data_IF_251779049943
#
_entry.id   IF_251779049943
#
_cell.length_a   1.000
_cell.length_b   1.000
_cell.length_c   1.000
_cell.angle_alpha   90.00
_cell.angle_beta   90.00
_cell.angle_gamma   90.00
#
_symmetry.space_group_name_H-M   'P 1'
#
loop_
_entity.id
_entity.type
_entity.pdbx_description
1 polymer ?
#
# COMPACT_ATOMS: atom_id res chain seq x y z
N UNK A 1 1.46 23.12 27.72
CA UNK A 1 2.75 23.32 27.29
C UNK A 1 2.12 22.54 25.66
N UNK A 2 2.44 23.27 24.38
CA UNK A 2 2.01 22.56 23.18
C UNK A 2 2.80 21.58 23.08
N UNK A 3 2.96 20.11 23.25
CA UNK A 3 3.70 18.71 22.73
C UNK A 3 3.97 19.79 21.23
N UNK A 4 5.18 19.16 20.98
CA UNK A 4 5.97 19.41 19.83
C UNK A 4 6.15 17.84 19.30
N UNK A 5 5.06 17.59 18.47
CA UNK A 5 5.24 16.47 17.69
C UNK A 5 6.14 16.57 16.54
N UNK A 6 7.42 15.90 16.88
CA UNK A 6 8.17 16.06 15.88
C UNK A 6 8.19 14.53 15.23
N UNK A 7 7.72 14.45 14.16
CA UNK A 7 7.65 13.41 12.77
C UNK A 7 8.50 13.40 12.38
N UNK A 8 9.12 11.90 12.16
CA UNK A 8 10.70 11.70 11.53
C UNK A 8 9.82 10.89 10.37
N UNK A 9 9.74 10.98 9.16
CA UNK A 9 9.35 10.54 8.01
C UNK A 9 10.56 9.03 7.74
N UNK A 10 10.09 8.02 8.07
CA UNK A 10 11.38 6.89 7.81
C UNK A 10 11.13 6.82 6.13
N UNK A 11 10.12 6.90 5.17
CA UNK A 11 10.43 7.16 4.06
C UNK A 11 11.24 8.02 3.29
N UNK A 12 11.44 8.99 3.86
CA UNK A 12 12.35 9.66 3.18
C UNK A 12 13.90 9.74 3.40
N UNK A 13 14.43 8.81 4.69
CA UNK A 13 15.34 8.00 4.74
C UNK A 13 15.92 6.44 3.85
N UNK A 14 14.77 5.81 4.04
CA UNK A 14 14.81 4.82 2.87
C UNK A 14 15.02 4.88 1.69
N UNK A 15 14.04 6.10 0.98
CA UNK A 15 14.19 6.18 -0.34
C UNK A 15 15.91 6.41 -0.54
N UNK A 16 16.40 7.53 0.12
CA UNK A 16 17.79 8.53 -0.20
C UNK A 16 19.07 7.28 -0.08
N UNK A 17 18.45 6.10 0.81
CA UNK A 17 19.51 5.09 1.13
C UNK A 17 19.27 3.72 0.12
N UNK A 18 17.99 3.81 -0.62
CA UNK A 18 17.36 3.12 -1.58
C UNK A 18 18.29 3.16 -3.01
N UNK A 19 18.36 4.83 -3.58
CA UNK A 19 19.19 5.44 -4.57
C UNK A 19 20.23 5.52 -4.62
N UNK A 20 20.86 5.49 -3.36
CA UNK A 20 22.48 5.04 -3.01
C UNK A 20 22.78 3.66 -3.26
N UNK A 21 21.88 2.28 -2.64
CA UNK A 21 22.30 1.06 -2.63
C UNK A 21 22.02 0.78 -3.95
N UNK A 22 21.19 1.28 -4.97
CA UNK A 22 20.75 1.05 -6.22
C UNK A 22 21.64 1.27 -6.95
N UNK A 23 22.89 2.15 -6.67
CA UNK A 23 23.76 2.35 -7.84
C UNK A 23 24.67 1.47 -7.30
N UNK A 24 24.78 1.07 -6.19
CA UNK A 24 26.36 -0.13 -5.83
C UNK A 24 25.80 -1.47 -5.92
N UNK A 25 24.47 -1.88 -6.65
CA UNK A 25 24.10 -2.89 -6.35
C UNK A 25 24.65 -4.11 -7.24
N UNK A 26 25.56 -3.60 -7.96
CA UNK A 26 26.54 -4.49 -9.51
C UNK A 26 27.72 -5.07 -8.58
N UNK A 27 28.32 -3.96 -7.57
CA UNK A 27 29.10 -4.68 -6.92
C UNK A 27 28.87 -5.71 -5.86
N UNK A 28 27.64 -6.03 -5.18
CA UNK A 28 27.35 -7.26 -4.67
C UNK A 28 27.84 -8.27 -4.79
N UNK A 29 28.12 -9.12 -4.02
CA UNK A 29 27.89 -10.68 -4.19
C UNK A 29 26.71 -10.99 -4.19
N UNK A 30 26.23 -12.29 -4.72
CA UNK A 30 25.06 -12.86 -5.09
C UNK A 30 24.24 -12.81 -3.76
N UNK A 31 24.21 -14.03 -3.03
CA UNK A 31 24.25 -13.45 -1.57
C UNK A 31 23.41 -12.02 -0.76
N UNK A 32 24.42 -11.19 -1.37
CA UNK A 32 24.16 -9.45 -0.67
C UNK A 32 22.92 -9.03 -1.73
N UNK A 33 22.94 -9.44 -3.07
CA UNK A 33 22.10 -8.87 -3.92
C UNK A 33 20.62 -9.47 -3.41
N UNK A 34 20.72 -10.93 -3.21
CA UNK A 34 19.75 -11.43 -2.86
C UNK A 34 19.12 -10.66 -1.81
N UNK A 35 19.77 -10.15 -0.84
CA UNK A 35 19.57 -9.38 0.49
C UNK A 35 18.75 -7.71 0.32
N UNK A 36 19.58 -7.48 -0.99
CA UNK A 36 19.02 -6.37 -1.11
C UNK A 36 17.67 -5.93 -1.94
N UNK A 37 17.44 -7.46 -2.80
CA UNK A 37 16.18 -7.39 -3.41
C UNK A 37 15.14 -7.58 -1.89
N UNK A 38 15.01 -8.41 -1.23
CA UNK A 38 14.09 -8.08 -0.06
C UNK A 38 13.75 -6.92 0.28
N UNK A 39 14.80 -5.97 0.71
CA UNK A 39 15.36 -4.91 1.23
C UNK A 39 14.24 -3.55 0.28
N UNK A 40 14.58 -3.68 -0.96
CA UNK A 40 14.07 -3.19 -1.92
C UNK A 40 12.77 -3.12 -2.10
N UNK A 41 12.18 -4.64 -1.79
CA UNK A 41 10.13 -4.77 -1.89
C UNK A 41 10.12 -4.42 -1.25
N UNK A 42 10.72 -4.39 0.53
CA UNK A 42 9.98 -4.20 1.62
C UNK A 42 10.10 -2.39 1.83
N UNK A 43 10.94 -1.79 1.22
CA UNK A 43 11.00 -0.43 0.57
C UNK A 43 9.88 -0.03 0.17
N UNK A 44 10.04 -0.43 -0.88
CA UNK A 44 8.46 0.01 -1.99
C UNK A 44 7.33 -0.31 -1.40
N UNK A 45 7.37 -1.16 -0.09
CA UNK A 45 5.88 -1.71 0.06
C UNK A 45 5.59 -0.77 1.14
N UNK A 46 6.74 -0.79 2.20
CA UNK A 46 6.71 0.44 3.25
C UNK A 46 5.91 1.73 2.62
N UNK A 47 7.19 2.00 1.67
CA UNK A 47 6.13 3.05 1.36
C UNK A 47 4.89 3.27 0.36
N UNK A 48 4.24 2.61 -0.13
CA UNK A 48 2.98 1.93 -0.46
C UNK A 48 1.81 1.89 1.06
N UNK A 49 2.28 1.30 1.98
CA UNK A 49 1.60 1.61 2.89
C UNK A 49 1.57 3.44 3.46
N UNK A 50 2.48 3.91 3.75
CA UNK A 50 2.79 5.35 4.15
C UNK A 50 2.03 6.38 2.98
N UNK A 51 2.12 5.96 2.27
CA UNK A 51 1.00 6.91 1.16
C UNK A 51 -0.32 6.62 0.80
N UNK A 52 -0.58 5.20 0.89
CA UNK A 52 -1.98 5.06 1.39
C UNK A 52 -2.51 5.22 2.20
N UNK A 53 -1.73 5.10 3.67
CA UNK A 53 -2.02 5.63 4.86
C UNK A 53 -2.60 7.14 4.93
N UNK A 54 -1.74 7.83 4.24
CA UNK A 54 -1.73 9.65 3.96
C UNK A 54 -2.97 10.19 3.55
N UNK A 55 -3.13 9.02 2.33
CA UNK A 55 -4.29 9.33 1.75
C UNK A 55 -5.87 9.54 2.69
N UNK A 56 -5.45 8.68 3.01
CA UNK A 56 -7.00 8.11 4.19
C UNK A 56 -6.75 9.03 5.41
N UNK A 57 -6.13 9.72 5.60
CA UNK A 57 -5.51 10.18 6.81
C UNK A 57 -6.12 12.00 6.55
N UNK A 58 -5.93 11.94 4.85
CA UNK A 58 -5.79 13.45 4.40
C UNK A 58 -7.37 13.90 4.65
N UNK A 59 -8.11 12.50 3.85
CA UNK A 59 -8.98 12.30 3.90
C UNK A 59 -10.53 12.65 5.30
N UNK A 60 -9.67 11.93 6.04
CA UNK A 60 -10.54 11.75 7.52
C UNK A 60 -9.85 13.37 8.17
N UNK A 61 -9.06 14.09 7.85
CA UNK A 61 -8.85 15.25 8.62
C UNK A 61 -9.67 16.38 8.03
N UNK A 62 -10.02 16.05 6.75
CA UNK A 62 -10.99 17.19 6.14
C UNK A 62 -12.64 16.72 6.45
N UNK A 63 -12.67 15.82 6.86
CA UNK A 63 -14.03 15.07 7.35
C UNK A 63 -14.29 15.86 8.60
N UNK A 64 -13.11 15.34 9.88
CA UNK A 64 -13.32 16.49 10.69
C UNK A 64 -13.05 17.81 10.86
N UNK A 65 -12.54 18.37 9.95
CA UNK A 65 -12.33 19.60 9.87
C UNK A 65 -13.60 20.27 9.02
N UNK A 66 -15.01 20.16 8.30
CA UNK A 66 -15.98 20.33 7.67
C UNK A 66 -17.10 19.98 9.25
N UNK A 67 -16.36 19.16 9.74
CA UNK A 67 -17.76 18.22 10.87
C UNK A 67 -17.81 19.58 11.83
N UNK A 68 -16.28 20.09 12.41
CA UNK A 68 -16.27 20.94 13.89
C UNK A 68 -17.41 22.57 13.54
N UNK A 69 -18.02 22.41 12.09
CA UNK A 69 -18.77 23.57 12.24
C UNK A 69 -20.12 22.75 12.95
N UNK A 70 -20.37 21.40 12.85
CA UNK A 70 -21.44 20.74 13.92
C UNK A 70 -21.39 20.94 14.89
N UNK A 71 -19.79 21.44 15.49
CA UNK A 71 -20.19 21.83 17.32
C UNK A 71 -20.76 22.41 17.81
N UNK A 72 -21.32 23.76 17.16
CA UNK A 72 -21.71 24.81 17.85
C UNK A 72 -23.26 24.73 16.98
N UNK A 73 -23.45 23.85 16.11
CA UNK A 73 -24.75 24.07 15.45
C UNK A 73 -26.31 23.61 16.36
N UNK A 74 -27.96 23.69 15.78
CA UNK A 74 -28.52 23.72 16.42
C UNK A 74 -29.20 23.32 14.90
N UNK A 75 -29.94 21.94 15.31
CA UNK A 75 -30.88 21.39 14.62
C UNK A 75 -32.45 21.61 14.93
N UNK A 76 -33.22 22.17 13.87
CA UNK A 76 -34.53 21.69 14.09
C UNK A 76 -35.45 21.01 13.33
N UNK A 77 -36.00 20.23 14.75
CA UNK A 77 -36.79 18.90 14.36
C UNK A 77 -38.50 19.34 14.57
N UNK A 78 -38.71 18.70 13.42
CA UNK A 78 -40.61 18.91 13.18
C UNK A 78 -40.92 17.81 13.93
N UNK A 79 -41.47 17.02 14.92
CA UNK A 79 -42.25 15.79 14.51
C UNK A 79 -43.97 16.17 15.43
N UNK A 80 -44.49 15.34 14.81
CA UNK A 80 -46.22 15.81 14.81
C UNK A 80 -46.58 17.13 15.20
N UNK A 81 -46.17 18.30 14.01
CA UNK A 81 -46.30 19.53 14.80
C UNK A 81 -45.57 20.56 15.71
N UNK A 82 -45.02 19.56 16.46
CA UNK A 82 -43.94 20.48 17.13
C UNK A 82 -42.70 20.79 16.67
N UNK A 83 -42.26 22.08 16.32
CA UNK A 83 -40.69 22.41 16.18
C UNK A 83 -40.25 22.42 17.61
N UNK A 84 -38.90 21.79 17.57
CA UNK A 84 -38.32 21.76 18.31
C UNK A 84 -36.65 21.91 17.90
N UNK A 85 -35.82 23.00 18.80
CA UNK A 85 -34.44 22.99 18.09
C UNK A 85 -33.56 22.34 19.47
N UNK A 86 -32.42 21.30 18.59
CA UNK A 86 -31.63 20.59 19.23
C UNK A 86 -30.56 20.75 19.49
N UNK A 87 -29.22 20.75 20.08
CA UNK A 87 -28.02 20.66 19.77
C UNK A 87 -27.52 19.32 19.06
N UNK A 88 -26.56 19.88 18.19
CA UNK A 88 -25.95 18.95 17.23
C UNK A 88 -24.62 18.29 17.85
N UNK A 89 -24.05 18.93 19.53
CA UNK A 89 -22.87 18.40 19.97
C UNK A 89 -22.94 16.51 20.01
N UNK A 90 -23.91 16.00 19.97
CA UNK A 90 -24.27 14.69 20.53
C UNK A 90 -23.50 13.96 19.03
N UNK A 91 -23.82 14.48 18.11
CA UNK A 91 -23.64 13.88 16.79
C UNK A 91 -22.20 13.90 16.59
N UNK A 92 -21.91 15.10 16.50
CA UNK A 92 -20.16 15.96 16.48
C UNK A 92 -19.54 15.19 17.56
N UNK A 93 -19.41 14.36 18.70
CA UNK A 93 -19.00 13.72 19.39
C UNK A 93 -19.08 12.11 18.82
N UNK A 94 -20.21 11.50 18.41
CA UNK A 94 -20.20 10.71 17.43
C UNK A 94 -19.18 10.53 16.91
N UNK A 95 -19.63 11.42 15.58
CA UNK A 95 -18.88 11.23 14.63
C UNK A 95 -17.07 11.56 14.58
N UNK A 96 -16.58 12.09 15.79
CA UNK A 96 -14.98 12.37 15.98
C UNK A 96 -15.09 11.15 16.72
N UNK A 97 -15.79 10.38 17.55
CA UNK A 97 -15.46 9.35 17.86
C UNK A 97 -15.08 8.13 16.79
N UNK A 98 -15.90 8.15 15.80
CA UNK A 98 -15.51 6.96 14.50
C UNK A 98 -14.52 7.65 13.68
N UNK A 99 -14.03 8.83 14.08
CA UNK A 99 -12.66 8.81 12.94
C UNK A 99 -11.60 8.55 13.63
N UNK A 100 -11.30 9.16 15.05
CA UNK A 100 -10.28 8.78 15.65
C UNK A 100 -10.14 7.60 15.89
N UNK A 101 -11.45 6.35 15.90
CA UNK A 101 -11.18 4.90 15.65
C UNK A 101 -10.44 4.35 14.46
N UNK A 102 -11.04 5.50 13.39
CA UNK A 102 -9.92 4.95 12.00
C UNK A 102 -9.04 5.38 11.89
N UNK A 103 -8.44 6.33 12.28
CA UNK A 103 -6.71 7.25 12.57
C UNK A 103 -6.07 5.92 13.48
N UNK A 104 -6.88 5.46 14.17
CA UNK A 104 -6.36 4.37 15.43
C UNK A 104 -6.08 2.86 14.12
N UNK A 105 -6.72 2.63 13.50
CA UNK A 105 -6.88 1.84 12.83
C UNK A 105 -5.74 1.64 11.59
N UNK A 106 -5.64 3.02 10.56
CA UNK A 106 -4.80 3.19 10.06
C UNK A 106 -2.73 3.32 10.85
N UNK A 107 -2.85 4.22 11.78
CA UNK A 107 -1.30 4.11 12.22
C UNK A 107 -0.36 2.62 12.25
N UNK A 108 -1.24 1.57 12.19
CA UNK A 108 -0.65 -0.33 12.11
C UNK A 108 -0.72 -0.96 11.33
N UNK A 109 -2.07 -0.41 10.50
CA UNK A 109 -2.40 -1.54 9.25
C UNK A 109 -1.31 -1.96 8.42
N UNK A 110 -1.26 -2.82 7.92
CA UNK A 110 -0.38 -3.63 7.13
C UNK A 110 -1.00 -3.06 5.79
N UNK A 111 -0.70 -3.23 4.42
CA UNK A 111 -1.02 -2.65 3.14
C UNK A 111 -2.08 -3.31 2.98
N UNK A 112 -2.33 -4.66 3.27
CA UNK A 112 -3.43 -5.12 2.84
C UNK A 112 -4.54 -4.78 3.86
N UNK A 113 -4.99 -4.15 4.94
CA UNK A 113 -5.85 -3.56 5.76
C UNK A 113 -5.97 -2.77 5.50
N UNK A 114 -5.16 -1.45 5.09
CA UNK A 114 -5.10 -0.06 4.29
C UNK A 114 -5.86 -0.14 2.59
N UNK A 115 -5.99 -1.15 2.27
CA UNK A 115 -6.71 -1.15 0.75
C UNK A 115 -7.99 -1.77 0.97
N UNK A 116 -8.23 -2.27 2.15
CA UNK A 116 -9.89 -2.30 2.82
C UNK A 116 -9.95 -1.10 3.46
N UNK A 117 -9.71 -0.38 4.19
CA UNK A 117 -9.95 0.53 5.12
C UNK A 117 -10.10 2.10 3.96
N UNK A 118 -9.41 1.72 2.64
CA UNK A 118 -9.54 3.02 1.70
C UNK A 118 -11.45 2.64 1.24
N UNK A 119 -11.74 1.73 1.08
CA UNK A 119 -12.93 1.44 0.54
C UNK A 119 -14.34 2.21 1.60
N UNK A 120 -14.03 1.95 3.01
CA UNK A 120 -14.53 1.56 4.18
C UNK A 120 -14.58 3.75 4.27
N UNK A 121 -13.70 4.20 3.94
CA UNK A 121 -13.97 6.05 3.65
C UNK A 121 -14.04 6.34 2.53
N UNK A 122 -13.41 6.03 1.46
CA UNK A 122 -14.12 6.45 0.09
C UNK A 122 -15.28 6.41 -0.29
N UNK A 123 -15.92 5.34 0.54
CA UNK A 123 -17.32 4.43 -0.31
C UNK A 123 -16.71 4.21 -1.85
N UNK A 124 -15.79 3.53 -2.06
CA UNK A 124 -15.34 3.46 -3.78
C UNK A 124 -14.29 2.38 -3.18
N UNK A 125 -14.59 1.14 -3.93
CA UNK A 125 -13.50 0.15 -4.25
C UNK A 125 -12.36 0.55 -4.47
N UNK A 126 -10.97 -0.13 -4.03
CA UNK A 126 -10.21 0.74 -4.39
C UNK A 126 -9.64 0.32 -5.91
N UNK A 127 -9.69 -0.99 -5.92
CA UNK A 127 -10.05 -1.78 -7.48
C UNK A 127 -10.75 -0.91 -8.57
N UNK A 128 -11.80 -0.02 -8.60
CA UNK A 128 -12.42 0.81 -9.59
C UNK A 128 -10.98 1.97 -9.63
N UNK A 129 -10.83 2.22 -8.62
CA UNK A 129 -9.43 3.57 -9.01
C UNK A 129 -8.30 3.09 -9.68
N UNK A 130 -7.88 1.90 -9.46
CA UNK A 130 -6.76 1.41 -10.03
C UNK A 130 -6.70 0.78 -11.06
N UNK A 131 -8.13 -0.03 -11.45
CA UNK A 131 -8.27 -0.96 -12.64
C UNK A 131 -7.24 -2.13 -12.31
N UNK A 132 -6.60 -2.44 -13.44
CA UNK A 132 -5.66 -3.75 -13.35
C UNK A 132 -4.53 -2.94 -12.48
N UNK A 133 -4.20 -1.96 -12.12
CA UNK A 133 -2.88 -1.99 -11.30
C UNK A 133 -3.33 -2.33 -9.40
N UNK A 134 -4.37 -2.38 -9.40
CA UNK A 134 -5.07 -2.99 -8.19
C UNK A 134 -4.54 -4.38 -7.75
N UNK A 135 -4.27 -5.65 -9.21
CA UNK A 135 -3.90 -6.97 -8.49
C UNK A 135 -2.12 -6.58 -8.59
N UNK A 136 -1.33 -4.96 -8.77
CA UNK A 136 -0.39 -5.26 -8.63
C UNK A 136 0.09 -4.68 -7.32
N UNK A 137 -0.42 -4.22 -6.82
CA UNK A 137 -0.84 -3.04 -5.57
C UNK A 137 -0.98 -4.48 -4.47
N UNK A 138 -1.59 -5.72 -4.97
CA UNK A 138 -2.22 -6.61 -4.05
C UNK A 138 -0.75 -7.67 -4.14
N UNK A 139 -0.07 -7.69 -5.17
CA UNK A 139 1.16 -8.41 -5.04
C UNK A 139 2.01 -7.59 -4.73
N UNK A 140 2.18 -6.17 -4.44
CA UNK A 140 3.29 -5.71 -3.43
C UNK A 140 2.96 -6.49 -1.79
N UNK A 141 1.57 -6.32 -1.63
CA UNK A 141 1.44 -6.75 -0.12
C UNK A 141 1.86 -7.97 -0.09
N UNK A 142 0.93 -9.03 -0.80
CA UNK A 142 1.79 -10.37 -0.47
C UNK A 142 3.23 -10.24 -0.64
N UNK A 143 4.59 -9.53 -1.52
CA UNK A 143 5.64 -9.71 -1.58
C UNK A 143 6.24 -8.92 0.15
N UNK A 144 5.60 -8.24 0.92
CA UNK A 144 5.73 -7.81 1.60
C UNK A 144 5.56 -8.53 2.99
N UNK A 145 4.72 -9.36 3.49
CA UNK A 145 4.41 -10.70 3.91
C UNK A 145 5.44 -11.62 3.91
N UNK A 146 6.21 -12.11 2.76
CA UNK A 146 7.23 -13.07 2.61
C UNK A 146 8.16 -12.70 3.57
N UNK A 147 8.89 -11.15 2.50
CA UNK A 147 10.03 -10.80 3.25
C UNK A 147 10.01 -10.10 4.39
N UNK A 148 9.30 -9.41 4.57
CA UNK A 148 9.21 -9.34 6.01
C UNK A 148 9.49 -10.17 7.19
N UNK A 149 9.26 -11.49 6.79
CA UNK A 149 9.74 -12.88 7.87
C UNK A 149 10.95 -13.02 7.76
N UNK A 150 11.56 -13.09 6.40
CA UNK A 150 12.73 -13.32 6.47
C UNK A 150 12.35 -15.35 6.33
N UNK A 151 11.23 -15.79 5.97
CA UNK A 151 10.47 -16.88 5.33
C UNK A 151 10.91 -17.66 4.43
N UNK A 152 11.69 -18.86 4.43
CA UNK A 152 11.76 -19.49 3.02
C UNK A 152 10.81 -19.66 1.78
N UNK A 153 11.28 -18.73 0.67
CA UNK A 153 10.13 -19.48 -0.19
C UNK A 153 9.98 -20.82 -0.44
N UNK A 154 8.88 -21.55 0.40
CA UNK A 154 8.51 -22.75 0.04
C UNK A 154 7.81 -22.99 -0.97
N UNK A 155 8.62 -23.80 -1.90
CA UNK A 155 7.81 -24.49 -3.28
C UNK A 155 7.33 -25.73 -2.74
N UNK A 156 6.49 -26.16 -2.52
CA UNK A 156 6.22 -27.56 -2.95
C UNK A 156 5.88 -28.09 -4.07
N UNK A 157 6.32 -29.24 -4.39
CA UNK A 157 5.64 -30.04 -5.45
C UNK A 157 4.81 -31.44 -5.51
N UNK A 158 3.80 -31.16 -5.53
CA UNK A 158 3.15 -32.45 -5.53
C UNK A 158 3.70 -33.32 -6.68
N UNK A 159 3.50 -34.83 -6.20
CA UNK A 159 3.79 -35.80 -6.94
C UNK A 159 2.72 -35.83 -8.32
N UNK A 160 2.24 -35.11 -8.74
CA UNK A 160 1.46 -35.88 -9.48
C UNK A 160 2.26 -35.70 -11.13
N UNK A 161 1.35 -36.44 -12.09
CA UNK A 161 2.13 -37.24 -13.27
C UNK A 161 2.87 -36.25 -14.05
N UNK A 162 2.67 -34.63 -13.43
CA UNK A 162 3.94 -34.08 -14.59
C UNK A 162 4.93 -33.31 -13.38
N UNK A 163 4.92 -33.85 -12.25
CA UNK A 163 6.03 -33.13 -11.13
C UNK A 163 6.11 -31.40 -11.26
N UNK A 164 4.76 -30.63 -11.52
CA UNK A 164 4.57 -29.67 -11.57
C UNK A 164 3.81 -28.44 -10.54
N UNK A 165 4.63 -27.50 -9.72
CA UNK A 165 3.71 -26.94 -9.10
C UNK A 165 2.81 -25.85 -9.61
N UNK A 166 1.42 -26.08 -9.06
CA UNK A 166 0.43 -24.86 -8.91
C UNK A 166 1.00 -23.53 -7.44
N UNK A 167 1.37 -22.60 -8.52
CA UNK A 167 1.12 -21.60 -7.01
C UNK A 167 -0.05 -21.40 -6.44
N UNK A 168 -1.13 -21.90 -6.64
CA UNK A 168 -2.16 -21.86 -6.56
C UNK A 168 -2.48 -21.91 -4.42
N UNK A 169 -3.17 -21.01 -4.13
CA UNK A 169 -3.20 -20.58 -2.70
C UNK A 169 -1.16 -20.44 -1.86
N UNK A 170 -0.24 -20.57 -2.96
CA UNK A 170 0.72 -19.88 -2.33
C UNK A 170 0.74 -18.27 -2.78
N UNK A 171 1.54 -17.15 -1.81
CA UNK A 171 1.28 -16.18 -1.31
C UNK A 171 2.19 -15.38 -3.02
N UNK A 172 3.06 -16.27 -3.22
CA UNK A 172 4.32 -15.39 -4.56
C UNK A 172 2.64 -16.07 -5.79
N UNK A 173 2.16 -16.64 -6.03
CA UNK A 173 0.96 -16.60 -7.24
C UNK A 173 1.21 -15.51 -7.81
N UNK A 174 0.02 -14.22 -6.52
CA UNK A 174 0.05 -13.18 -7.50
C UNK A 174 1.24 -12.05 -8.21
N UNK A 175 2.33 -12.29 -6.89
CA UNK A 175 3.71 -11.60 -7.42
C UNK A 175 4.12 -12.89 -9.06
N UNK A 176 3.92 -13.52 -9.15
CA UNK A 176 4.64 -14.30 -10.30
C UNK A 176 3.93 -14.46 -11.63
N UNK A 177 2.11 -13.97 -11.26
CA UNK A 177 1.35 -14.00 -12.14
C UNK A 177 1.50 -12.27 -13.33
N UNK A 178 2.46 -11.21 -11.95
CA UNK A 178 2.41 -9.81 -12.60
C UNK A 178 3.56 -9.89 -13.36
N UNK A 179 4.76 -10.79 -12.42
CA UNK A 179 5.80 -11.05 -13.58
C UNK A 179 5.84 -11.73 -14.99
N UNK A 180 5.28 -13.04 -14.68
CA UNK A 180 4.73 -13.86 -16.04
C UNK A 180 3.95 -13.04 -16.93
N UNK A 181 2.94 -12.08 -16.96
CA UNK A 181 1.89 -10.99 -17.85
C UNK A 181 3.09 -9.94 -18.35
N UNK A 182 4.48 -9.52 -17.03
CA UNK A 182 5.18 -8.71 -18.19
C UNK A 182 6.04 -9.37 -18.64
N UNK A 183 6.39 -10.46 -18.99
CA UNK A 183 7.15 -11.24 -19.75
C UNK A 183 8.78 -11.36 -19.20
N UNK A 184 8.32 -11.30 -17.85
CA UNK A 184 9.96 -11.38 -16.74
C UNK A 184 10.52 -12.54 -16.55
N UNK A 185 9.22 -13.40 -16.06
CA UNK A 185 9.02 -14.44 -15.63
C UNK A 185 8.76 -15.23 -16.94
N UNK A 186 9.04 -16.28 -17.31
CA UNK A 186 8.88 -17.06 -18.44
C UNK A 186 7.63 -18.09 -18.57
N UNK A 187 7.42 -18.98 -17.28
CA UNK A 187 6.12 -20.02 -17.55
C UNK A 187 5.70 -19.64 -16.08
N UNK A 188 4.54 -19.78 -15.77
CA UNK A 188 4.48 -20.32 -14.38
C UNK A 188 3.66 -21.70 -13.94
N UNK A 189 4.22 -22.45 -14.51
CA UNK A 189 4.48 -23.93 -14.56
C UNK A 189 5.72 -24.05 -14.28
N UNK A 190 5.98 -24.57 -13.00
CA UNK A 190 7.16 -24.30 -12.50
C UNK A 190 7.65 -26.14 -12.18
N UNK A 191 8.79 -26.36 -12.32
CA UNK A 191 9.39 -27.33 -12.03
C UNK A 191 10.27 -27.41 -11.32
N UNK A 192 11.00 -28.89 -10.67
CA UNK A 192 12.31 -28.90 -10.16
C UNK A 192 13.74 -28.46 -11.17
N UNK A 193 13.48 -28.64 -12.29
CA UNK A 193 14.48 -28.30 -13.26
C UNK A 193 14.38 -26.49 -13.61
N UNK A 194 13.50 -25.85 -13.76
CA UNK A 194 13.26 -24.68 -13.16
C UNK A 194 12.96 -23.02 -12.65
N UNK A 195 12.64 -24.13 -11.21
CA UNK A 195 12.09 -23.45 -10.21
C UNK A 195 13.01 -22.24 -9.82
N UNK A 196 14.27 -22.43 -9.92
CA UNK A 196 15.34 -21.28 -10.14
C UNK A 196 15.22 -19.95 -11.28
N UNK A 197 13.95 -20.30 -12.09
CA UNK A 197 13.74 -18.67 -12.63
C UNK A 197 13.06 -18.21 -12.06
N UNK A 198 12.12 -18.95 -11.12
CA UNK A 198 11.10 -18.08 -10.55
C UNK A 198 11.86 -17.29 -9.78
N UNK A 199 12.81 -17.85 -8.60
CA UNK A 199 14.12 -16.77 -7.73
C UNK A 199 14.82 -15.53 -8.75
N UNK A 200 15.02 -16.14 -9.52
CA UNK A 200 15.92 -15.17 -10.68
C UNK A 200 14.91 -14.44 -10.83
N UNK A 201 13.62 -14.22 -11.13
CA UNK A 201 13.13 -13.20 -12.16
C UNK A 201 12.23 -12.20 -10.68
N UNK A 202 12.00 -12.52 -9.19
CA UNK A 202 12.18 -12.00 -8.13
C UNK A 202 13.33 -10.80 -7.64
N UNK A 203 14.82 -12.09 -7.80
CA UNK A 203 16.10 -11.29 -7.44
C UNK A 203 16.63 -10.35 -8.63
N UNK A 204 15.72 -10.34 -9.95
CA UNK A 204 16.66 -9.45 -10.69
C UNK A 204 16.18 -8.58 -10.99
N UNK A 205 17.24 -7.28 -11.65
CA UNK A 205 16.77 -5.88 -11.66
C UNK A 205 15.51 -5.20 -12.60
N UNK A 206 15.14 -6.26 -13.22
CA UNK A 206 14.13 -6.01 -14.10
C UNK A 206 12.52 -6.25 -13.40
N UNK A 207 12.80 -7.51 -12.29
CA UNK A 207 11.57 -7.51 -11.52
C UNK A 207 11.50 -6.56 -10.37
N UNK A 208 12.26 -6.36 -9.96
CA UNK A 208 12.32 -5.05 -9.04
C UNK A 208 12.15 -3.61 -9.73
N UNK A 209 12.67 -3.41 -10.94
CA UNK A 209 12.36 -1.83 -11.51
C UNK A 209 10.74 -1.90 -11.62
N UNK A 210 9.95 -3.57 -12.34
CA UNK A 210 8.73 -3.65 -12.80
C UNK A 210 7.64 -3.14 -11.35
N UNK A 211 8.07 -3.67 -10.27
CA UNK A 211 7.53 -3.41 -8.71
C UNK A 211 7.68 -2.19 -8.75
N UNK A 212 8.25 -1.18 -8.81
CA UNK A 212 8.98 0.10 -8.28
C UNK A 212 7.97 0.58 -9.46
N UNK A 213 8.04 0.42 -10.76
CA UNK A 213 7.44 1.28 -11.92
C UNK A 213 5.70 1.53 -11.47
N UNK A 214 5.33 0.03 -11.28
CA UNK A 214 3.79 0.11 -10.84
C UNK A 214 3.51 0.48 -9.57
N UNK A 215 4.43 0.53 -8.53
CA UNK A 215 4.37 1.51 -7.39
C UNK A 215 3.86 2.80 -7.76
N UNK A 216 4.78 3.74 -8.28
CA UNK A 216 5.10 4.72 -8.93
C UNK A 216 3.36 5.29 -9.58
N UNK A 217 3.29 4.38 -10.33
CA UNK A 217 1.69 4.61 -11.64
C UNK A 217 0.42 4.83 -10.41
N UNK A 218 0.57 3.46 -9.62
CA UNK A 218 -0.61 3.95 -8.36
C UNK A 218 -0.46 4.94 -7.43
N UNK A 219 0.58 5.51 -7.23
CA UNK A 219 0.82 6.89 -6.32
C UNK A 219 0.38 7.96 -7.30
N UNK A 220 0.61 8.12 -8.78
CA UNK A 220 0.53 9.14 -9.96
C UNK A 220 -1.35 9.09 -9.62
N UNK A 221 -2.08 7.51 -9.78
CA UNK A 221 -3.40 7.68 -9.91
C UNK A 221 -3.91 7.88 -8.02
N UNK A 222 -3.43 7.91 -7.22
CA UNK A 222 -4.00 7.84 -5.79
C UNK A 222 -4.03 9.29 -5.53
N UNK A 223 -2.96 9.94 -6.19
CA UNK A 223 -2.97 11.91 -5.52
C UNK A 223 -4.11 12.15 -6.23
N UNK A 224 -4.50 11.79 -7.57
CA UNK A 224 -6.11 12.00 -8.50
C UNK A 224 -6.88 11.76 -7.14
N UNK A 225 -7.56 10.58 -6.47
CA UNK A 225 -8.47 10.69 -5.76
C UNK A 225 -9.03 11.47 -4.75
N UNK A 226 -8.30 12.43 -4.15
CA UNK A 226 -8.50 13.60 -3.35
C UNK A 226 -9.34 14.36 -4.61
N UNK A 227 -10.63 14.54 -4.80
CA UNK A 227 -11.42 15.82 -5.53
C UNK A 227 -11.44 16.84 -4.92
N UNK A 228 -11.42 16.87 -3.49
CA UNK A 228 -11.80 17.92 -2.79
C UNK A 228 -10.35 19.15 -2.43
N UNK A 229 -10.58 20.08 -3.29
CA UNK A 229 -9.47 20.89 -3.68
C UNK A 229 -8.73 21.22 -2.62
N UNK A 230 -9.11 21.71 -1.42
CA UNK A 230 -7.85 22.00 -0.13
C UNK A 230 -7.27 20.74 0.14
N UNK A 231 -8.08 19.12 -0.48
CA UNK A 231 -7.24 17.80 -0.19
C UNK A 231 -6.33 17.97 -1.07
N UNK A 232 -6.22 18.34 -2.22
CA UNK A 232 -4.73 18.51 -3.29
C UNK A 232 -3.79 19.11 -3.13
N UNK A 233 -3.70 20.60 -1.95
CA UNK A 233 -2.93 21.47 -1.74
C UNK A 233 -1.80 20.82 -0.36
N UNK A 234 -2.30 19.30 0.56
CA UNK A 234 -2.11 19.41 1.20
C UNK A 234 -0.50 18.45 0.76
N UNK A 235 0.47 18.66 1.63
CA UNK A 235 1.49 18.00 0.95
C UNK A 235 1.78 16.21 1.24
N UNK A 236 1.45 15.63 0.17
CA UNK A 236 1.61 13.98 0.32
C UNK A 236 2.95 13.90 0.26
N UNK A 237 3.30 12.65 0.87
CA UNK A 237 4.80 11.88 0.87
C UNK A 237 5.55 11.91 -0.07
N UNK A 238 6.66 12.43 -0.17
CA UNK A 238 7.92 12.21 -1.39
C UNK A 238 7.32 11.09 -2.40
N UNK A 239 7.69 11.03 -3.20
CA UNK A 239 7.27 10.06 -4.98
C UNK A 239 8.80 9.09 -4.13
N UNK A 240 8.52 7.62 -5.02
CA UNK A 240 9.57 6.87 -5.04
C UNK A 240 10.72 7.19 -5.70
N UNK A 241 11.78 6.77 -5.99
CA UNK A 241 12.75 7.04 -6.87
C UNK A 241 12.34 6.61 -8.31
N UNK A 242 12.78 7.60 -9.33
CA UNK A 242 13.32 6.97 -10.67
C UNK A 242 14.06 6.08 -11.14
N UNK A 243 14.58 4.86 -10.68
CA UNK A 243 15.62 4.10 -10.93
C UNK A 243 15.42 3.71 -12.18
N UNK A 244 16.55 3.08 -12.61
CA UNK A 244 17.26 2.93 -14.25
C UNK A 244 18.08 1.49 -14.15
N UNK A 245 17.88 1.17 -15.07
CA UNK A 245 18.86 -0.40 -15.27
C UNK A 245 20.24 0.28 -15.20
#
# INVERSE_FOLDING_TARGET
>A
MPVLDVSISTTLFNRAYLERAWQARHELAEYERNGFSQFFYLTVTGHMEAFLSKIIETRLGFVFSVSTSLKEATFDWNSNGVKSTHPTEPIFESLRGILFNFERKIEKAPLQNLIELFQDIFCIKLSNTLGELNSDLNALANLRNIFAHGRNLWLSFEQNEENCISLDQNPLQLPAQRLFAAKILPSLRLDPSNYTNLQKAFYSDEGMLYFLNKAREIEGILKNTLSFPPEQDMPILISLPALKA
#
